data_IF_716798410187
#
_entry.id   IF_716798410187
#
_cell.length_a   1.000
_cell.length_b   1.000
_cell.length_c   1.000
_cell.angle_alpha   90.00
_cell.angle_beta   90.00
_cell.angle_gamma   90.00
#
_symmetry.space_group_name_H-M   'P 1'
#
loop_
_entity.id
_entity.type
_entity.pdbx_description
1 polymer ?
#
# COMPACT_ATOMS: atom_id res chain seq x y z
N UNK A 1 15.45 -42.11 -15.08
CA UNK A 1 14.31 -41.36 -14.56
C UNK A 1 15.24 -39.73 -14.78
N UNK A 2 15.12 -39.08 -15.29
CA UNK A 2 15.32 -37.63 -15.53
C UNK A 2 14.60 -36.75 -13.88
N UNK A 3 15.52 -36.08 -13.14
CA UNK A 3 15.35 -35.20 -11.90
C UNK A 3 14.52 -33.89 -12.48
N UNK A 4 13.55 -33.99 -11.35
CA UNK A 4 12.57 -32.87 -12.11
C UNK A 4 13.13 -31.54 -12.28
N UNK A 5 12.74 -30.62 -13.16
CA UNK A 5 13.32 -29.20 -12.81
C UNK A 5 12.79 -28.16 -11.77
N UNK A 6 14.12 -27.75 -11.52
CA UNK A 6 14.04 -27.08 -10.37
C UNK A 6 12.76 -25.79 -10.20
N UNK A 7 11.78 -26.47 -9.22
CA UNK A 7 10.57 -24.99 -9.25
C UNK A 7 11.50 -23.56 -9.42
N UNK A 8 10.45 -22.82 -9.84
CA UNK A 8 10.61 -21.11 -10.31
C UNK A 8 10.22 -20.53 -9.04
N UNK A 9 10.88 -19.99 -8.16
CA UNK A 9 10.40 -19.14 -6.97
C UNK A 9 9.55 -18.47 -7.19
N UNK A 10 8.19 -18.88 -7.00
CA UNK A 10 6.84 -18.44 -6.81
C UNK A 10 6.99 -16.48 -6.46
N UNK A 11 7.30 -15.96 -7.33
CA UNK A 11 7.38 -14.80 -7.44
C UNK A 11 6.40 -14.32 -6.25
N UNK A 12 6.55 -13.81 -4.85
CA UNK A 12 6.00 -13.30 -3.86
C UNK A 12 4.12 -12.11 -4.50
N UNK A 13 3.36 -12.46 -3.73
CA UNK A 13 2.07 -11.34 -4.14
C UNK A 13 2.57 -9.98 -4.24
N UNK A 14 2.30 -9.24 -5.32
CA UNK A 14 3.15 -7.49 -4.84
C UNK A 14 2.05 -7.20 -3.98
N UNK A 15 2.07 -6.96 -3.28
CA UNK A 15 0.86 -5.76 -1.79
C UNK A 15 1.79 -4.56 -1.43
N UNK A 16 0.32 -3.72 -1.56
CA UNK A 16 0.67 -1.77 -1.15
C UNK A 16 0.73 -2.26 0.39
N UNK A 17 1.94 -1.73 1.08
CA UNK A 17 1.45 -1.64 2.43
C UNK A 17 2.28 -0.52 2.87
N UNK A 18 1.56 0.00 3.97
CA UNK A 18 2.28 1.48 4.52
C UNK A 18 3.44 1.47 4.87
N UNK A 19 3.95 2.95 4.48
CA UNK A 19 5.49 2.29 4.15
C UNK A 19 6.24 2.94 3.00
N UNK A 20 5.50 2.00 2.10
CA UNK A 20 5.86 1.99 0.60
C UNK A 20 5.81 3.08 0.11
N UNK A 21 6.95 3.08 -0.78
CA UNK A 21 7.17 4.29 -1.55
C UNK A 21 6.13 4.72 -2.92
N UNK A 22 5.27 5.14 -3.54
CA UNK A 22 4.99 5.14 -4.67
C UNK A 22 4.39 6.08 -5.65
N UNK A 23 4.53 6.21 -6.65
CA UNK A 23 4.14 6.92 -7.71
C UNK A 23 2.81 6.79 -8.26
N UNK A 24 1.90 7.49 -8.28
CA UNK A 24 0.14 7.29 -8.39
C UNK A 24 -0.21 8.63 -9.65
N UNK A 25 -1.19 8.64 -10.11
CA UNK A 25 -1.95 9.11 -11.59
C UNK A 25 -3.78 9.03 -10.84
N UNK A 26 -3.98 10.50 -10.31
CA UNK A 26 -5.34 10.45 -10.17
C UNK A 26 -6.12 11.62 -11.19
N UNK A 27 -7.15 11.65 -10.89
CA UNK A 27 -7.88 12.24 -12.10
C UNK A 27 -8.10 13.88 -11.70
N UNK A 28 -7.46 15.01 -12.67
CA UNK A 28 -7.86 16.04 -12.10
C UNK A 28 -8.91 17.16 -12.78
N UNK A 29 -8.75 18.60 -12.87
CA UNK A 29 -9.89 19.01 -13.68
C UNK A 29 -9.44 18.73 -15.16
N UNK A 30 -10.53 19.30 -16.07
CA UNK A 30 -10.32 19.10 -17.34
C UNK A 30 -9.62 17.80 -17.94
N UNK A 31 -9.99 16.49 -17.43
CA UNK A 31 -9.61 15.10 -17.85
C UNK A 31 -7.74 15.44 -18.07
N UNK A 32 -7.10 16.08 -17.00
CA UNK A 32 -5.64 16.57 -16.81
C UNK A 32 -5.37 14.99 -15.54
N UNK A 33 -4.34 14.63 -15.76
CA UNK A 33 -3.81 13.65 -14.89
C UNK A 33 -3.36 14.38 -13.25
N UNK A 34 -3.29 14.58 -11.92
CA UNK A 34 -2.59 14.78 -11.08
C UNK A 34 -1.74 14.07 -10.82
N UNK A 35 0.02 14.18 -10.81
CA UNK A 35 0.96 13.26 -10.54
C UNK A 35 1.36 13.25 -8.92
N UNK A 36 1.22 12.13 -8.44
CA UNK A 36 1.56 12.17 -6.39
C UNK A 36 2.81 11.08 -6.81
N UNK A 37 3.98 11.46 -5.71
CA UNK A 37 5.24 11.27 -5.32
C UNK A 37 4.97 10.69 -3.85
N UNK A 38 5.02 9.88 -3.14
CA UNK A 38 4.63 9.61 -1.90
C UNK A 38 5.30 8.39 -0.84
N UNK A 39 4.44 8.46 0.52
CA UNK A 39 4.83 7.45 1.03
C UNK A 39 3.47 6.88 1.50
N UNK A 40 2.92 5.91 0.57
CA UNK A 40 1.75 5.13 1.12
C UNK A 40 1.41 5.08 2.84
N UNK A 41 0.32 5.71 3.20
CA UNK A 41 0.28 5.50 4.55
C UNK A 41 -0.83 5.09 5.13
N UNK A 42 -1.75 4.18 4.14
CA UNK A 42 -3.11 3.55 4.39
C UNK A 42 -4.17 3.76 3.46
N UNK A 43 -5.53 3.07 3.80
CA UNK A 43 -6.69 3.62 3.58
C UNK A 43 -7.23 4.02 4.50
N UNK A 44 -8.39 5.53 4.15
CA UNK A 44 -9.01 6.14 5.13
C UNK A 44 -10.59 6.14 4.79
N UNK A 45 -11.51 6.07 5.58
CA UNK A 45 -12.74 6.87 4.45
C UNK A 45 -13.39 8.13 5.59
N UNK A 46 -13.75 8.83 4.43
CA UNK A 46 -14.49 10.13 4.23
C UNK A 46 -15.43 10.03 4.38
N UNK A 47 -16.97 10.31 4.68
CA UNK A 47 -18.05 10.65 4.58
C UNK A 47 -18.61 9.15 3.76
N UNK A 48 -18.24 8.18 3.98
CA UNK A 48 -18.53 6.98 3.19
C UNK A 48 -17.73 6.66 1.67
N UNK A 49 -16.79 7.55 1.43
CA UNK A 49 -15.84 7.32 0.30
C UNK A 49 -14.46 6.91 1.00
N UNK A 50 -13.98 5.52 -0.05
CA UNK A 50 -12.67 5.17 0.74
C UNK A 50 -11.44 6.44 0.17
N UNK A 51 -10.46 6.61 0.53
CA UNK A 51 -9.15 7.52 -0.04
C UNK A 51 -8.31 6.62 0.26
N UNK A 52 -7.07 6.71 -0.48
CA UNK A 52 -6.08 5.87 -0.36
C UNK A 52 -4.65 7.57 0.12
N UNK A 53 -4.31 7.46 1.53
CA UNK A 53 -3.30 8.31 1.98
C UNK A 53 -2.32 8.65 1.56
N UNK A 54 -1.80 9.87 0.78
CA UNK A 54 -0.48 9.82 0.36
C UNK A 54 0.36 10.97 1.21
N UNK A 55 1.38 10.37 1.82
CA UNK A 55 2.52 11.36 2.52
C UNK A 55 3.79 12.17 1.57
N UNK A 56 2.96 12.98 0.69
CA UNK A 56 3.98 14.21 -0.31
C UNK A 56 5.68 13.96 0.32
N UNK A 57 6.83 13.66 -1.04
CA UNK A 57 7.88 13.85 -1.17
C UNK A 57 8.41 15.20 -1.04
N UNK A 58 7.31 16.20 -1.86
CA UNK A 58 7.31 17.78 -1.56
C UNK A 58 7.94 18.12 -3.21
N UNK A 59 6.83 18.19 -3.92
CA UNK A 59 7.19 19.12 -5.39
C UNK A 59 6.50 19.89 -5.12
N UNK A 60 6.94 21.45 -5.77
CA UNK A 60 6.46 22.27 -6.19
C UNK A 60 5.03 22.06 -7.06
N UNK A 61 3.57 22.64 -6.62
CA UNK A 61 3.32 23.27 -5.66
C UNK A 61 3.13 22.82 -4.35
N UNK A 62 3.12 21.58 -4.19
CA UNK A 62 3.01 20.56 -3.24
C UNK A 62 4.37 20.51 -2.38
N UNK A 63 3.84 21.15 -0.53
CA UNK A 63 5.24 20.65 -0.11
C UNK A 63 5.39 19.55 0.83
N UNK A 64 6.71 19.45 1.07
CA UNK A 64 6.71 17.96 2.04
C UNK A 64 6.06 17.49 2.71
N UNK A 65 5.70 16.58 3.56
CA UNK A 65 5.27 16.14 4.37
C UNK A 65 3.43 16.13 4.60
N UNK A 66 3.13 16.59 3.53
CA UNK A 66 1.56 16.59 3.62
C UNK A 66 1.40 15.45 3.46
N UNK A 67 -0.35 15.47 3.89
CA UNK A 67 -0.90 14.11 3.88
C UNK A 67 -2.24 14.28 2.24
N UNK A 68 -1.81 13.90 1.24
CA UNK A 68 -3.31 13.91 0.23
C UNK A 68 -3.60 12.57 0.10
N UNK A 69 -5.34 12.88 0.36
CA UNK A 69 -6.35 11.98 0.29
C UNK A 69 -6.72 11.70 -1.01
N UNK A 70 -6.30 10.43 -1.90
CA UNK A 70 -6.91 10.67 -3.03
C UNK A 70 -8.19 9.23 -3.01
N UNK A 71 -9.11 9.80 -3.31
CA UNK A 71 -10.59 9.03 -3.57
C UNK A 71 -10.03 8.06 -4.61
N UNK A 72 -10.87 6.83 -4.12
CA UNK A 72 -10.35 5.33 -4.77
C UNK A 72 -10.96 5.73 -5.92
N UNK A 73 -12.57 6.21 -6.46
CA UNK A 73 -13.04 6.46 -7.48
C UNK A 73 -11.80 7.70 -8.35
N UNK A 74 -11.15 8.06 -7.92
CA UNK A 74 -10.23 8.97 -9.03
C UNK A 74 -8.96 9.02 -8.64
N UNK A 75 -8.28 7.56 -8.56
CA UNK A 75 -7.47 6.94 -9.03
C UNK A 75 -7.45 6.04 -10.41
N UNK A 76 -6.33 6.63 -11.55
CA UNK A 76 -6.10 6.09 -12.44
C UNK A 76 -4.49 5.19 -12.77
N UNK A 77 -3.73 5.24 -11.86
CA UNK A 77 -2.91 4.67 -11.69
C UNK A 77 -2.02 4.37 -10.26
N UNK A 78 -1.57 3.17 -10.04
CA UNK A 78 -0.36 3.03 -9.00
C UNK A 78 0.58 2.51 -9.50
N UNK A 79 1.76 2.53 -9.05
CA UNK A 79 3.08 2.09 -9.20
C UNK A 79 3.44 2.19 -7.92
N UNK A 80 4.03 0.86 -7.26
CA UNK A 80 4.90 0.64 -6.44
C UNK A 80 6.39 0.74 -6.69
N UNK A 81 7.08 2.12 -6.66
CA UNK A 81 8.63 1.68 -6.70
C UNK A 81 9.09 1.42 -5.64
N UNK A 82 9.12 1.37 -4.39
CA UNK A 82 9.50 0.62 -3.67
C UNK A 82 8.28 -0.14 -2.43
N UNK A 83 8.58 -1.46 -2.68
CA UNK A 83 7.84 -2.24 -1.73
C UNK A 83 8.39 -1.87 -0.04
N UNK A 84 7.62 -1.49 1.07
CA UNK A 84 8.40 -1.84 2.54
C UNK A 84 7.90 -3.14 2.39
N UNK A 85 8.10 -4.26 2.98
CA UNK A 85 8.10 -5.33 3.29
C UNK A 85 6.95 -5.13 5.07
N UNK A 86 6.00 -5.06 4.63
CA UNK A 86 5.62 -5.41 6.05
C UNK A 86 6.00 -6.34 6.50
N UNK A 87 7.00 -6.33 8.30
CA UNK A 87 7.05 -7.31 8.93
C UNK A 87 5.72 -7.93 9.19
N UNK A 88 6.27 -9.64 8.79
CA UNK A 88 5.33 -10.31 9.44
C UNK A 88 5.50 -10.15 10.81
N UNK A 89 4.46 -8.96 11.02
CA UNK A 89 4.67 -8.89 12.79
C UNK A 89 3.35 -9.94 12.95
N UNK A 90 4.13 -11.26 13.26
CA UNK A 90 3.87 -12.07 14.84
C UNK A 90 1.99 -12.22 14.38
N UNK A 91 1.61 -13.18 13.52
CA UNK A 91 0.51 -14.72 14.01
C UNK A 91 1.28 -14.99 15.06
N UNK A 92 1.68 -14.74 16.39
CA UNK A 92 1.74 -15.25 17.57
C UNK A 92 0.47 -15.63 17.72
N UNK A 93 0.11 -16.80 17.59
CA UNK A 93 -1.15 -17.32 18.11
C UNK A 93 -1.13 -17.05 19.68
N UNK A 94 -2.21 -16.86 20.01
CA UNK A 94 -2.28 -16.70 21.60
C UNK A 94 -1.72 -17.85 21.95
N UNK A 95 -1.23 -18.27 23.08
CA UNK A 95 -0.84 -18.84 23.76
C UNK A 95 -1.99 -20.04 24.01
N UNK A 96 -2.89 -21.27 23.46
CA UNK A 96 -3.71 -21.51 24.23
C UNK A 96 -3.94 -21.89 25.61
N UNK A 97 -4.95 -20.97 26.14
CA UNK A 97 -5.33 -20.46 27.84
C UNK A 97 -4.86 -21.76 28.11
N UNK A 98 -4.46 -22.64 29.03
CA UNK A 98 -4.43 -23.91 29.74
C UNK A 98 -6.12 -24.21 30.40
N UNK A 99 -6.67 -25.53 29.72
CA UNK A 99 -8.52 -25.16 30.20
C UNK A 99 -8.06 -25.41 31.97
N UNK A 100 -8.96 -24.56 32.51
CA UNK A 100 -9.48 -24.96 34.11
C UNK A 100 -10.43 -26.43 33.40
N UNK A 101 -10.33 -27.69 34.40
CA UNK A 101 -11.00 -28.17 34.65
C UNK A 101 -11.58 -28.21 35.99
N UNK A 102 -12.59 -27.67 36.46
CA UNK A 102 -12.64 -27.33 37.84
C UNK A 102 -14.16 -27.70 37.96
#
# INVERSE_FOLDING_TARGET
MSPPPPERPKKSAVQLTPGSRIHLRSAGPERTAIESHGTFRGLVSIGGDNCLAVELDGTAPDPKGRIRLVPLSALLAIDIVEAHQAEEEKRRDPPASPGYFG
#
